data_IF_262331812989
#
_entry.id   IF_262331812989
#
_cell.length_a   1.000
_cell.length_b   1.000
_cell.length_c   1.000
_cell.angle_alpha   90.00
_cell.angle_beta   90.00
_cell.angle_gamma   90.00
#
_symmetry.space_group_name_H-M   'P 1'
#
loop_
_entity.id
_entity.type
_entity.pdbx_description
1 polymer ?
#
# COMPACT_ATOMS: atom_id res chain seq x y z
N UNK A 1 20.58 8.35 -13.91
CA UNK A 1 19.68 8.82 -14.91
C UNK A 1 19.81 10.30 -14.50
N UNK A 2 20.23 11.68 -15.52
CA UNK A 2 20.55 12.75 -14.72
C UNK A 2 19.62 13.56 -14.23
N UNK A 3 19.54 13.92 -12.83
CA UNK A 3 18.62 14.59 -11.99
C UNK A 3 18.74 16.12 -12.78
N UNK A 4 17.61 16.62 -13.28
CA UNK A 4 17.04 17.97 -13.17
C UNK A 4 17.21 18.64 -11.78
N UNK A 5 17.70 19.66 -12.34
CA UNK A 5 17.77 20.60 -10.85
C UNK A 5 16.82 22.02 -11.22
N UNK A 6 15.43 21.57 -10.83
CA UNK A 6 15.26 23.02 -11.09
C UNK A 6 15.18 24.08 -10.28
N UNK A 7 15.26 25.57 -10.62
CA UNK A 7 15.68 26.67 -10.17
C UNK A 7 14.16 26.93 -9.72
N UNK A 8 14.05 27.06 -8.10
CA UNK A 8 12.56 28.12 -7.80
C UNK A 8 12.76 29.26 -8.15
N UNK A 9 12.24 29.57 -8.88
CA UNK A 9 12.19 31.35 -8.90
C UNK A 9 11.10 31.71 -7.80
N UNK A 10 11.39 32.36 -6.95
CA UNK A 10 10.78 33.51 -5.72
C UNK A 10 11.10 33.56 -4.74
N UNK A 11 10.23 33.97 -3.36
CA UNK A 11 10.63 33.61 -2.52
C UNK A 11 10.57 32.46 -1.96
N UNK A 12 11.74 31.45 -1.06
CA UNK A 12 10.96 30.35 -0.55
C UNK A 12 10.12 29.94 -0.01
N UNK A 13 8.93 29.06 -0.10
CA UNK A 13 8.22 29.12 -0.10
C UNK A 13 8.27 28.48 1.79
N UNK A 14 8.05 28.55 3.05
CA UNK A 14 8.08 27.75 4.15
C UNK A 14 7.82 26.53 4.15
N UNK A 15 8.76 25.62 4.71
CA UNK A 15 8.42 24.40 4.93
C UNK A 15 6.93 24.41 5.18
N UNK A 16 6.00 23.61 4.66
CA UNK A 16 4.62 23.39 5.05
C UNK A 16 4.91 22.85 6.23
N UNK A 17 4.46 23.57 7.52
CA UNK A 17 3.87 23.27 8.71
C UNK A 17 2.87 21.95 8.88
N UNK A 18 3.09 20.89 9.14
CA UNK A 18 2.19 19.78 9.66
C UNK A 18 1.30 20.32 10.19
N UNK A 19 0.28 21.05 10.28
CA UNK A 19 -0.89 21.63 11.66
C UNK A 19 -1.24 20.44 11.36
N UNK A 20 -1.38 19.57 12.55
CA UNK A 20 -2.24 18.60 13.12
C UNK A 20 -3.43 19.00 13.53
N UNK A 21 -4.54 19.01 12.20
CA UNK A 21 -6.19 19.47 12.72
C UNK A 21 -6.68 18.85 11.87
N UNK A 22 -7.19 17.26 12.56
CA UNK A 22 -7.85 16.99 11.79
C UNK A 22 -8.11 15.20 11.25
N UNK A 23 -7.01 15.08 10.97
CA UNK A 23 -6.66 13.94 9.86
C UNK A 23 -5.14 13.45 10.42
N UNK A 24 -5.15 12.39 10.43
CA UNK A 24 -4.60 11.08 10.77
C UNK A 24 -2.74 11.97 9.67
N UNK A 25 -1.61 11.65 10.62
CA UNK A 25 -0.69 11.93 9.89
C UNK A 25 -0.30 11.27 8.51
N UNK A 26 0.10 12.12 7.57
CA UNK A 26 -0.15 11.51 6.37
C UNK A 26 1.18 10.57 6.28
N UNK A 27 2.12 10.53 6.87
CA UNK A 27 3.43 9.51 7.21
C UNK A 27 2.84 8.62 8.00
N UNK A 28 2.20 8.37 9.20
CA UNK A 28 1.57 7.48 9.81
C UNK A 28 0.66 6.89 9.35
N UNK A 29 -0.16 7.35 7.45
CA UNK A 29 -0.56 6.58 6.95
C UNK A 29 0.27 5.60 6.46
N UNK A 30 1.15 6.21 5.98
CA UNK A 30 1.97 5.61 4.91
C UNK A 30 2.79 4.40 5.71
N UNK A 31 3.12 4.01 6.59
CA UNK A 31 3.76 3.35 7.41
C UNK A 31 2.48 2.32 8.06
N UNK A 32 1.43 3.00 8.20
CA UNK A 32 0.50 1.52 8.66
C UNK A 32 -0.18 0.90 7.05
N UNK A 33 0.25 1.16 6.16
CA UNK A 33 -0.13 1.02 5.04
C UNK A 33 0.73 -0.19 4.50
N UNK A 34 2.22 0.59 4.78
CA UNK A 34 3.17 -0.36 4.59
C UNK A 34 3.35 -1.76 5.20
N UNK A 35 3.24 -1.37 6.57
CA UNK A 35 2.68 -2.55 7.70
C UNK A 35 2.02 -3.84 7.61
N UNK A 36 0.75 -3.08 7.03
CA UNK A 36 -0.53 -3.71 6.44
C UNK A 36 0.13 -4.97 5.58
N UNK A 37 0.97 -4.01 4.30
CA UNK A 37 1.46 -4.98 3.19
C UNK A 37 2.39 -6.01 3.42
N UNK A 38 3.07 -5.71 4.47
CA UNK A 38 3.84 -6.58 5.14
C UNK A 38 3.28 -8.12 6.09
N UNK A 39 2.36 -7.60 6.88
CA UNK A 39 1.63 -8.38 7.43
C UNK A 39 0.83 -8.95 6.18
N UNK A 40 0.38 -8.77 5.27
CA UNK A 40 -0.21 -9.58 4.59
C UNK A 40 0.45 -10.38 3.07
N UNK A 41 2.29 -10.15 3.57
CA UNK A 41 2.69 -10.68 2.84
C UNK A 41 3.34 -12.08 3.51
N UNK A 42 3.42 -12.20 4.99
CA UNK A 42 3.58 -13.21 5.94
C UNK A 42 2.54 -13.70 5.85
N UNK A 43 1.05 -13.67 5.72
CA UNK A 43 0.04 -14.42 5.86
C UNK A 43 -0.17 -15.84 4.96
N UNK A 44 0.36 -14.99 3.36
CA UNK A 44 0.12 -15.67 2.51
C UNK A 44 1.42 -16.43 2.09
N UNK A 45 2.95 -16.29 3.09
CA UNK A 45 3.83 -17.49 2.89
C UNK A 45 3.40 -18.57 3.65
N UNK A 46 2.79 -18.19 4.80
CA UNK A 46 1.98 -19.10 5.87
C UNK A 46 1.18 -20.07 5.59
N UNK A 47 0.20 -19.70 3.95
CA UNK A 47 -0.82 -20.76 3.57
C UNK A 47 0.20 -22.00 2.81
N UNK A 48 -0.83 -22.92 2.35
CA UNK A 48 -0.41 -24.16 1.46
C UNK A 48 -0.53 -24.05 -0.05
N UNK A 49 0.16 -23.84 -1.14
CA UNK A 49 -0.33 -23.59 -2.29
C UNK A 49 -1.47 -23.27 -2.73
N UNK A 50 -2.36 -24.29 -2.97
CA UNK A 50 -3.81 -24.57 -2.58
C UNK A 50 -4.55 -23.22 -2.14
N UNK A 51 -4.29 -23.26 -0.71
CA UNK A 51 -4.94 -21.95 0.08
C UNK A 51 -4.76 -20.32 -0.42
N UNK A 52 -3.25 -20.15 -0.82
CA UNK A 52 -2.84 -19.31 -1.30
C UNK A 52 -3.61 -18.94 -2.72
N UNK A 53 -3.68 -19.81 -3.54
CA UNK A 53 -4.69 -19.25 -4.58
C UNK A 53 -5.92 -18.92 -4.54
N UNK A 54 -6.46 -20.19 -3.61
CA UNK A 54 -8.39 -19.86 -3.64
C UNK A 54 -8.10 -17.91 -2.58
N UNK A 55 -6.70 -17.77 -1.68
CA UNK A 55 -7.19 -16.93 -0.79
C UNK A 55 -6.98 -15.61 -1.54
N UNK A 56 -5.62 -15.57 -2.48
CA UNK A 56 -5.49 -14.48 -3.38
C UNK A 56 -6.36 -14.34 -4.74
N UNK A 57 -7.71 -15.28 -5.24
CA UNK A 57 -8.59 -14.68 -6.27
C UNK A 57 -9.72 -14.14 -5.96
N UNK A 58 -10.25 -14.97 -4.20
CA UNK A 58 -11.46 -14.80 -3.67
C UNK A 58 -10.93 -13.07 -2.86
N UNK A 59 -10.39 -13.15 -1.90
CA UNK A 59 -10.08 -12.27 -1.36
C UNK A 59 -9.43 -10.72 -1.58
N UNK A 60 -8.55 -11.04 -3.04
CA UNK A 60 -7.99 -9.66 -3.80
C UNK A 60 -8.63 -9.37 -4.86
N UNK A 61 -8.92 -10.35 -5.47
CA UNK A 61 -9.66 -10.09 -6.70
C UNK A 61 -11.15 -10.15 -7.23
N UNK A 62 -11.79 -10.70 -5.97
CA UNK A 62 -12.76 -10.87 -5.89
C UNK A 62 -14.10 -11.36 -6.30
N UNK A 63 -13.30 -13.07 -7.36
CA UNK A 63 -13.57 -13.85 -7.39
C UNK A 63 -14.62 -14.92 -7.04
N UNK A 64 -15.73 -15.69 -7.41
CA UNK A 64 -15.79 -16.52 -6.45
C UNK A 64 -15.53 -17.60 -6.43
N UNK A 65 -16.11 -17.95 -5.82
CA UNK A 65 -15.36 -19.69 -5.28
C UNK A 65 -15.71 -20.57 -6.13
N UNK A 66 -16.58 -20.27 -6.74
CA UNK A 66 -17.34 -21.52 -7.54
C UNK A 66 -16.58 -21.51 -8.32
N UNK A 67 -16.34 -20.01 -9.42
CA UNK A 67 -15.36 -19.72 -10.75
C UNK A 67 -13.77 -20.67 -10.15
N UNK A 68 -13.45 -20.45 -9.03
CA UNK A 68 -12.13 -20.56 -8.65
C UNK A 68 -12.10 -22.14 -8.54
N UNK A 69 -13.08 -23.44 -8.18
CA UNK A 69 -13.15 -24.35 -8.19
C UNK A 69 -12.98 -25.12 -9.59
N UNK A 70 -13.16 -24.55 -10.73
CA UNK A 70 -13.45 -24.53 -12.37
C UNK A 70 -11.48 -24.70 -12.81
N UNK A 71 -10.65 -24.26 -12.16
CA UNK A 71 -9.34 -23.99 -12.69
C UNK A 71 -8.25 -25.40 -11.74
#
# INVERSE_FOLDING_TARGET
AAHRRETYVGEWLPEPVVTGLDGADPLASLVADEDARFAAMVVLENLTPDQRVAFVLHDGFAVPFTEIADV
#
